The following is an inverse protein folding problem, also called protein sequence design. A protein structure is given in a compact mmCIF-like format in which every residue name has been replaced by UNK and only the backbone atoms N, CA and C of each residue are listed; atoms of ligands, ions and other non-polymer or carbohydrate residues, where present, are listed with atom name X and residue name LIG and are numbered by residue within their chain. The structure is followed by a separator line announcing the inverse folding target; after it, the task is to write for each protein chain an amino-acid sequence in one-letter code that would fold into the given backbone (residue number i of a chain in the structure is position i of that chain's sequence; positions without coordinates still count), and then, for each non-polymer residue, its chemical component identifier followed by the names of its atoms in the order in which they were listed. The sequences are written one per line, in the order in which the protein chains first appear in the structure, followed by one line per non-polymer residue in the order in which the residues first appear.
data_IF_446024638667
#
_entry.id   IF_446024638667
#
_cell.length_a   1.000
_cell.length_b   1.000
_cell.length_c   1.000
_cell.angle_alpha   90.00
_cell.angle_beta   90.00
_cell.angle_gamma   90.00
#
_symmetry.space_group_name_H-M   'P 1'
#
loop_
_entity.id
_entity.type
_entity.pdbx_description
1 polymer ?
#
# COMPACT_ATOMS: atom_id res chain seq x y z
N UNK A 1 -33.61 -6.62 7.17
CA UNK A 1 -34.44 -5.85 5.72
C UNK A 1 -32.99 -6.49 4.74
N UNK A 2 -33.03 -7.12 3.93
CA UNK A 2 -31.77 -7.52 2.49
C UNK A 2 -30.98 -6.27 1.79
N UNK A 3 -29.96 -5.63 2.39
CA UNK A 3 -29.27 -4.78 1.65
C UNK A 3 -29.39 -5.05 0.23
N UNK A 4 -30.16 -3.55 -0.65
CA UNK A 4 -29.86 -3.70 -2.03
C UNK A 4 -28.43 -3.18 -2.43
N UNK A 5 -28.07 -3.96 -3.47
CA UNK A 5 -26.40 -4.00 -3.82
C UNK A 5 -27.13 -2.57 -4.63
N UNK A 6 -25.76 -1.75 -4.90
CA UNK A 6 -25.60 -0.47 -5.20
C UNK A 6 -25.72 -0.79 -7.00
N UNK A 7 -26.41 -0.33 -7.94
CA UNK A 7 -25.82 -0.34 -9.01
C UNK A 7 -25.18 0.25 -9.84
N UNK A 8 -23.78 -0.54 -10.78
CA UNK A 8 -22.88 0.42 -11.25
C UNK A 8 -23.56 0.53 -12.87
N UNK A 9 -23.31 1.54 -13.15
CA UNK A 9 -23.26 1.88 -14.22
C UNK A 9 -22.27 2.30 -14.97
N UNK A 10 -21.72 1.69 -16.14
CA UNK A 10 -20.00 1.88 -16.86
C UNK A 10 -20.57 2.41 -18.04
N UNK A 11 -19.67 3.65 -18.60
CA UNK A 11 -19.24 4.12 -19.81
C UNK A 11 -18.93 2.75 -21.09
N UNK A 12 -18.84 3.49 -22.45
CA UNK A 12 -18.39 2.12 -23.05
C UNK A 12 -16.55 2.08 -23.47
N UNK A 13 -16.33 3.38 -23.04
CA UNK A 13 -14.76 2.95 -22.24
C UNK A 13 -14.17 2.93 -21.26
N UNK A 14 -15.33 3.05 -19.95
CA UNK A 14 -14.96 1.72 -18.81
C UNK A 14 -15.02 0.53 -19.06
N UNK A 15 -16.04 0.20 -19.38
CA UNK A 15 -16.04 -1.12 -19.86
C UNK A 15 -14.75 -1.48 -20.95
N UNK A 16 -14.29 -0.98 -21.77
CA UNK A 16 -13.19 -1.59 -22.53
C UNK A 16 -11.87 -1.26 -21.79
N UNK A 17 -11.84 -0.75 -20.71
CA UNK A 17 -10.59 -0.73 -19.99
C UNK A 17 -10.62 -2.19 -19.23
N UNK A 18 -11.26 -1.91 -18.01
CA UNK A 18 -11.98 -3.38 -17.51
C UNK A 18 -11.58 -4.46 -17.94
N UNK A 19 -12.49 -4.69 -19.36
CA UNK A 19 -12.11 -6.12 -20.07
C UNK A 19 -10.56 -6.05 -20.39
N UNK A 20 -9.81 -4.80 -21.22
CA UNK A 20 -7.99 -5.09 -21.13
C UNK A 20 -7.71 -5.60 -20.02
N UNK A 21 -8.05 -5.27 -18.35
CA UNK A 21 -7.53 -5.60 -17.34
C UNK A 21 -7.80 -6.64 -17.09
N UNK A 22 -9.39 -7.45 -16.84
CA UNK A 22 -9.57 -8.26 -16.62
C UNK A 22 -8.69 -9.63 -17.64
N UNK A 23 -8.25 -9.21 -18.71
CA UNK A 23 -7.55 -10.07 -19.66
C UNK A 23 -6.12 -9.90 -19.80
N UNK A 24 -5.81 -8.96 -19.12
CA UNK A 24 -4.35 -8.81 -19.02
C UNK A 24 -3.40 -9.49 -18.77
N UNK A 25 -2.38 -9.96 -19.10
CA UNK A 25 -1.36 -11.37 -18.35
C UNK A 25 -0.42 -10.62 -17.48
N UNK A 26 -0.09 -9.18 -18.00
CA UNK A 26 0.92 -8.28 -16.71
C UNK A 26 0.86 -8.00 -16.17
N UNK A 27 -0.58 -7.35 -15.86
CA UNK A 27 -1.22 -6.71 -14.39
C UNK A 27 -1.42 -7.53 -13.60
N UNK A 28 -0.87 -6.66 -11.98
CA UNK A 28 -1.48 -7.86 -10.63
C UNK A 28 -2.28 -8.45 -10.92
N UNK A 29 -2.44 -9.89 -10.73
CA UNK A 29 -3.57 -10.92 -10.37
C UNK A 29 -4.72 -9.72 -9.42
N UNK A 30 -4.66 -8.70 -8.27
CA UNK A 30 -5.17 -8.33 -7.62
C UNK A 30 -6.00 -7.61 -8.10
N UNK A 31 -6.02 -6.77 -9.46
CA UNK A 31 -6.03 -5.38 -10.59
C UNK A 31 -7.02 -6.13 -11.66
N UNK A 32 -6.61 -7.97 -12.07
CA UNK A 32 -7.52 -8.74 -13.18
C UNK A 32 -8.67 -8.85 -11.89
N UNK A 33 -8.64 -9.37 -11.09
CA UNK A 33 -9.89 -9.74 -10.11
C UNK A 33 -11.01 -8.65 -9.77
N UNK A 34 -10.58 -7.46 -9.44
CA UNK A 34 -11.06 -6.20 -9.21
C UNK A 34 -11.99 -6.31 -10.08
N UNK A 35 -11.16 -5.60 -11.33
CA UNK A 35 -12.00 -5.82 -12.99
C UNK A 35 -12.97 -6.52 -13.14
N UNK A 36 -13.02 -8.00 -12.76
CA UNK A 36 -13.59 -8.78 -13.24
C UNK A 36 -14.92 -8.52 -11.69
N UNK A 37 -14.93 -8.54 -10.49
CA UNK A 37 -15.75 -7.84 -10.26
C UNK A 37 -16.36 -6.59 -10.41
N UNK A 38 -15.62 -5.50 -10.85
CA UNK A 38 -16.61 -4.35 -10.97
C UNK A 38 -17.79 -4.90 -12.36
N UNK A 39 -16.81 -5.55 -13.58
CA UNK A 39 -17.76 -5.53 -14.89
C UNK A 39 -18.82 -6.68 -14.49
N UNK A 40 -18.47 -7.66 -13.38
CA UNK A 40 -19.52 -8.56 -13.51
C UNK A 40 -21.28 -7.46 -12.72
N UNK A 41 -20.63 -6.65 -11.47
CA UNK A 41 -21.41 -5.43 -10.66
C UNK A 41 -22.18 -4.82 -11.77
N UNK A 42 -21.73 -4.52 -12.87
CA UNK A 42 -22.56 -3.66 -14.29
C UNK A 42 -23.19 -4.55 -14.82
N UNK A 43 -23.68 -6.06 -15.01
CA UNK A 43 -24.04 -6.86 -15.22
C UNK A 43 -25.62 -6.91 -14.54
N UNK A 44 -25.48 -6.15 -13.68
CA UNK A 44 -26.51 -6.18 -12.69
C UNK A 44 -26.50 -7.91 -11.53
N UNK A 45 -25.62 -8.28 -11.29
CA UNK A 45 -25.38 -9.57 -10.51
C UNK A 45 -25.37 -9.49 -9.36
N UNK A 46 -25.72 -9.90 -8.14
CA UNK A 46 -26.08 -10.37 -7.11
C UNK A 46 -24.49 -10.60 -6.49
N UNK A 47 -24.13 -9.72 -5.36
CA UNK A 47 -23.26 -9.94 -5.13
C UNK A 47 -22.97 -11.41 -4.36
N UNK A 48 -24.07 -12.85 -4.45
CA UNK A 48 -23.58 -13.58 -3.94
C UNK A 48 -23.74 -14.72 -5.57
N UNK A 49 -24.15 -14.38 -6.83
CA UNK A 49 -24.36 -14.17 -7.58
C UNK A 49 -22.98 -14.58 -8.64
N UNK A 50 -21.74 -13.12 -8.27
CA UNK A 50 -20.85 -12.83 -7.96
C UNK A 50 -19.86 -13.96 -7.44
N UNK A 51 -19.82 -14.30 -6.29
CA UNK A 51 -19.01 -14.94 -4.90
C UNK A 51 -19.22 -16.02 -5.81
N UNK A 52 -19.97 -16.67 -6.03
CA UNK A 52 -19.89 -18.21 -6.83
C UNK A 52 -19.05 -18.51 -8.24
N UNK A 53 -19.52 -17.63 -8.72
CA UNK A 53 -18.66 -17.10 -10.11
C UNK A 53 -17.49 -16.94 -10.40
N UNK A 54 -16.46 -16.25 -9.35
CA UNK A 54 -15.29 -15.64 -9.11
C UNK A 54 -14.66 -16.45 -8.30
N UNK A 55 -15.38 -17.41 -7.50
CA UNK A 55 -14.90 -17.84 -5.83
C UNK A 55 -13.85 -16.63 -5.47
N UNK A 56 -14.75 -15.34 -5.03
CA UNK A 56 -14.43 -14.46 -4.23
C UNK A 56 -15.44 -13.89 -2.88
N UNK A 57 -14.76 -14.14 -1.91
CA UNK A 57 -15.38 -13.67 -1.07
C UNK A 57 -16.66 -12.53 -0.61
N UNK A 58 -17.71 -12.62 -0.76
CA UNK A 58 -18.81 -11.38 -0.17
C UNK A 58 -18.16 -10.07 0.16
N UNK A 59 -17.45 -9.89 1.34
CA UNK A 59 -17.21 -8.69 1.32
C UNK A 59 -16.32 -8.09 0.63
N UNK A 60 -15.35 -8.62 0.37
CA UNK A 60 -14.55 -8.14 -1.32
C UNK A 60 -15.27 -7.46 -1.98
N UNK A 61 -16.38 -8.44 -2.40
CA UNK A 61 -17.06 -7.84 -3.96
C UNK A 61 -17.79 -6.69 -3.16
N UNK A 62 -18.12 -6.22 -1.80
CA UNK A 62 -18.96 -5.83 -1.81
C UNK A 62 -18.29 -3.92 -1.37
N UNK A 63 -17.13 -4.28 -1.12
CA UNK A 63 -16.01 -3.23 -0.57
C UNK A 63 -15.69 -2.44 -1.65
N UNK A 64 -15.71 -3.77 -3.51
CA UNK A 64 -15.02 -3.09 -4.64
C UNK A 64 -15.86 -2.44 -5.11
N UNK A 65 -17.43 -3.07 -5.01
CA UNK A 65 -18.85 -2.00 -5.49
C UNK A 65 -18.84 -0.79 -5.00
N UNK A 66 -18.60 -1.04 -3.75
CA UNK A 66 -19.21 0.72 -3.07
C UNK A 66 -18.10 1.37 -3.29
N UNK A 67 -16.65 1.14 -3.08
CA UNK A 67 -15.53 1.92 -3.46
C UNK A 67 -15.67 3.02 -5.49
N UNK A 68 -16.10 2.08 -6.13
CA UNK A 68 -16.39 2.00 -7.60
C UNK A 68 -17.95 2.68 -7.38
N UNK A 69 -19.04 2.62 -6.85
CA UNK A 69 -19.49 3.74 -6.71
C UNK A 69 -19.70 4.97 -6.01
N UNK A 70 -18.76 5.23 -5.10
CA UNK A 70 -18.37 6.08 -4.74
C UNK A 70 -17.25 7.36 -5.28
N UNK A 71 -16.86 6.68 -6.08
CA UNK A 71 -16.33 7.65 -7.68
C UNK A 71 -16.51 7.80 -9.01
N UNK A 72 -17.85 7.24 -8.69
CA UNK A 72 -17.94 7.56 -10.04
C UNK A 72 -18.38 8.52 -10.71
N UNK A 73 -19.17 9.43 -10.32
CA UNK A 73 -19.21 10.86 -10.71
C UNK A 73 -17.88 11.17 -10.95
N UNK A 74 -16.62 11.21 -10.48
CA UNK A 74 -15.75 11.57 -10.51
C UNK A 74 -15.19 10.85 -12.18
N UNK A 75 -14.99 9.80 -12.43
CA UNK A 75 -15.04 9.25 -13.35
C UNK A 75 -15.28 9.06 -14.48
N UNK A 76 -16.83 10.06 -14.31
CA UNK A 76 -17.67 10.40 -15.52
C UNK A 76 -16.82 11.88 -15.85
N UNK A 77 -16.55 12.83 -15.35
CA UNK A 77 -15.87 13.83 -15.20
C UNK A 77 -14.93 13.76 -15.93
N UNK A 78 -14.11 12.70 -15.63
CA UNK A 78 -12.14 12.85 -15.73
C UNK A 78 -12.26 11.99 -17.34
N UNK A 79 -13.77 10.74 -17.51
CA UNK A 79 -14.00 10.12 -18.82
C UNK A 79 -14.04 11.16 -19.99
N UNK A 80 -14.61 12.03 -19.75
CA UNK A 80 -14.82 13.38 -20.85
C UNK A 80 -13.64 14.24 -21.28
N UNK A 81 -12.50 14.05 -19.98
CA UNK A 81 -11.45 15.04 -19.84
C UNK A 81 -10.45 14.32 -20.91
N UNK A 82 -10.18 13.17 -20.39
CA UNK A 82 -9.04 12.43 -20.98
C UNK A 82 -9.09 11.26 -21.12
N UNK A 83 -8.34 10.95 -22.37
CA UNK A 83 -8.07 9.79 -23.00
C UNK A 83 -6.61 8.89 -22.85
N UNK A 84 -6.79 7.52 -23.81
CA UNK A 84 -5.97 6.27 -23.73
C UNK A 84 -5.32 6.52 -22.03
N UNK A 85 -3.59 6.15 -22.50
CA UNK A 85 -2.99 5.93 -20.98
C UNK A 85 -3.64 6.62 -19.58
N UNK A 86 -3.28 7.72 -19.53
CA UNK A 86 -3.80 8.35 -18.60
C UNK A 86 -5.10 8.12 -17.88
N UNK A 87 -6.10 8.15 -18.66
CA UNK A 87 -7.49 7.32 -18.46
C UNK A 87 -7.62 6.27 -17.30
N UNK A 88 -6.69 5.23 -18.52
CA UNK A 88 -6.25 4.05 -17.79
C UNK A 88 -5.62 3.73 -16.45
N UNK A 89 -4.62 4.82 -15.99
CA UNK A 89 -4.10 5.40 -15.02
C UNK A 89 -5.21 5.40 -13.93
N UNK A 90 -6.20 6.48 -14.19
CA UNK A 90 -7.01 6.49 -13.40
C UNK A 90 -7.93 5.48 -12.61
N UNK A 91 -8.60 4.45 -13.72
CA UNK A 91 -9.19 3.43 -13.33
C UNK A 91 -7.99 2.52 -12.53
N UNK A 92 -6.70 2.10 -12.97
CA UNK A 92 -5.97 1.70 -12.34
C UNK A 92 -5.47 1.72 -11.21
N UNK A 93 -5.41 3.08 -10.78
CA UNK A 93 -5.40 3.94 -9.06
C UNK A 93 -6.49 3.53 -8.33
N UNK A 94 -7.73 3.85 -9.04
CA UNK A 94 -9.13 3.40 -8.27
C UNK A 94 -8.84 2.22 -7.78
N UNK A 95 -8.35 0.53 -8.85
CA UNK A 95 -8.64 -0.44 -8.47
C UNK A 95 -7.29 -0.51 -7.80
N UNK A 96 -6.17 -0.45 -7.45
CA UNK A 96 -5.47 -0.50 -6.76
C UNK A 96 -5.78 -0.21 -4.60
N UNK A 97 -4.87 -0.69 -3.88
CA UNK A 97 -5.33 -0.19 -2.37
C UNK A 97 -4.45 0.66 -1.77
N UNK A 98 -5.71 1.24 -1.08
CA UNK A 98 -4.89 2.96 -0.67
C UNK A 98 -3.47 2.90 0.42
N UNK A 99 -2.74 3.20 -0.04
CA UNK A 99 -1.92 3.61 0.68
C UNK A 99 -1.96 3.37 2.19
N UNK A 100 -1.48 2.46 3.14
CA UNK A 100 -1.73 1.78 4.87
C UNK A 100 -0.65 3.33 5.31
N UNK A 101 -0.76 3.25 6.36
CA UNK A 101 0.02 4.16 7.63
C UNK A 101 0.60 2.89 8.06
N UNK A 102 1.73 2.40 7.51
CA UNK A 102 2.84 1.56 8.08
C UNK A 102 2.91 1.44 9.88
N UNK A 103 3.52 0.47 10.34
CA UNK A 103 3.78 0.68 11.69
C UNK A 103 4.63 2.09 11.66
N UNK A 104 4.36 2.70 12.88
CA UNK A 104 4.80 4.47 13.43
C UNK A 104 6.80 3.68 13.63
N UNK A 105 7.28 4.65 12.78
CA UNK A 105 8.86 4.50 13.33
C UNK A 105 9.01 4.61 14.83
N UNK A 106 9.92 3.43 15.01
CA UNK A 106 10.22 3.30 16.56
C UNK A 106 11.42 4.31 16.78
N UNK A 107 12.36 5.09 16.13
CA UNK A 107 13.13 6.07 16.28
C UNK A 107 12.09 6.86 15.31
N UNK A 108 13.06 8.45 16.04
CA UNK A 108 12.95 9.43 15.85
C UNK A 108 13.71 9.64 14.68
N UNK A 109 13.83 10.63 13.63
CA UNK A 109 14.68 11.00 12.60
C UNK A 109 15.91 11.78 13.64
N UNK A 110 15.66 12.68 14.71
CA UNK A 110 16.79 13.21 15.40
C UNK A 110 17.70 12.03 16.00
N UNK A 111 16.36 10.97 16.31
CA UNK A 111 17.72 10.00 17.54
C UNK A 111 18.49 8.99 16.23
N UNK A 112 17.77 9.19 15.03
CA UNK A 112 18.75 8.35 14.29
C UNK A 112 19.56 9.22 13.60
N UNK A 113 20.00 10.68 13.65
CA UNK A 113 20.57 11.53 12.98
C UNK A 113 21.67 11.42 14.39
N UNK A 114 21.38 11.44 15.55
CA UNK A 114 22.68 11.18 17.17
C UNK A 114 22.57 9.55 17.18
N UNK A 115 22.15 8.49 17.01
CA UNK A 115 22.84 7.27 16.95
C UNK A 115 24.09 7.70 15.38
N UNK A 116 23.91 8.30 14.16
CA UNK A 116 24.97 8.10 13.35
C UNK A 116 26.26 9.25 13.72
N UNK A 117 25.98 10.03 14.64
CA UNK A 117 27.11 10.67 14.93
C UNK A 117 27.72 9.75 16.36
N UNK A 118 27.68 9.23 17.21
CA UNK A 118 28.11 8.28 17.84
C UNK A 118 28.71 7.13 17.02
N UNK A 119 28.17 7.06 16.37
CA UNK A 119 28.54 5.52 15.57
C UNK A 119 30.29 6.47 14.54
N UNK A 120 30.00 7.44 14.50
CA UNK A 120 31.07 8.40 13.90
C UNK A 120 32.51 8.77 14.60
N UNK A 121 32.28 8.34 16.04
CA UNK A 121 33.12 8.78 17.05
C UNK A 121 33.70 7.95 17.45
N UNK A 122 35.65 8.12 17.96
CA UNK A 122 36.45 6.93 18.09
C UNK A 122 35.84 6.30 19.54
N UNK A 123 35.61 5.07 19.57
CA UNK A 123 35.73 4.58 20.75
C UNK A 123 36.53 4.65 21.98
N UNK A 124 37.77 5.45 21.49
CA UNK A 124 38.96 5.65 22.19
C UNK A 124 38.69 7.21 23.22
N UNK A 125 37.81 8.07 22.67
CA UNK A 125 37.35 9.19 22.86
C UNK A 125 36.28 9.22 24.23
N UNK A 126 36.05 7.66 24.09
CA UNK A 126 34.52 7.46 25.09
C UNK A 126 35.24 6.47 26.14
N UNK A 127 36.55 6.37 26.34
CA UNK A 127 37.24 5.82 27.75
C UNK A 127 36.99 4.14 27.35
N UNK A 128 36.91 3.51 26.14
CA UNK A 128 36.46 2.44 25.74
C UNK A 128 37.98 1.51 24.95
N UNK A 129 38.33 0.45 25.48
CA UNK A 129 39.46 -0.21 25.14
C UNK A 129 39.14 -0.74 23.92
N UNK A 130 38.50 -0.20 22.62
CA UNK A 130 37.94 -0.57 21.74
C UNK A 130 38.92 0.61 20.10
N UNK A 131 39.18 -0.24 19.20
CA UNK A 131 39.58 0.59 17.94
C UNK A 131 38.44 1.30 17.24
N UNK A 132 37.30 0.50 17.32
CA UNK A 132 36.32 0.29 16.42
C UNK A 132 35.18 -0.30 16.81
N UNK A 133 33.96 0.61 16.46
CA UNK A 133 32.69 0.31 17.15
C UNK A 133 32.83 -1.26 17.45
N UNK A 134 32.36 -2.07 18.02
CA UNK A 134 31.19 -3.27 17.57
C UNK A 134 29.73 -2.63 17.66
N UNK A 135 28.71 -3.32 16.91
CA UNK A 135 27.26 -2.61 16.89
C UNK A 135 26.72 -3.56 18.05
N UNK A 136 27.56 -4.30 19.12
CA UNK A 136 27.00 -4.37 20.27
C UNK A 136 27.43 -3.56 21.71
N UNK A 137 28.87 -3.10 21.28
CA UNK A 137 29.53 -1.95 21.93
C UNK A 137 28.68 -0.76 21.90
N UNK A 138 28.72 -0.15 20.44
CA UNK A 138 27.69 0.82 20.04
C UNK A 138 26.23 0.73 21.27
N UNK A 139 25.34 -0.58 20.64
CA UNK A 139 24.13 -0.23 21.12
C UNK A 139 23.96 -0.30 22.90
N UNK A 140 25.15 -0.45 23.44
CA UNK A 140 25.29 -0.38 24.87
C UNK A 140 25.68 1.34 25.26
N UNK A 141 26.40 1.71 24.09
CA UNK A 141 26.68 3.16 24.28
C UNK A 141 25.96 4.21 24.31
N UNK A 142 24.41 3.86 22.99
CA UNK A 142 23.35 4.79 23.13
C UNK A 142 22.59 4.68 24.28
N UNK A 143 22.15 3.38 24.91
CA UNK A 143 21.57 3.36 25.73
C UNK A 143 21.97 4.08 26.89
N UNK A 144 23.54 3.67 26.98
CA UNK A 144 24.00 4.59 28.20
C UNK A 144 23.71 6.09 28.38
N UNK A 145 23.94 6.49 26.85
CA UNK A 145 23.74 8.18 26.56
C UNK A 145 22.27 8.72 26.62
N UNK A 146 21.33 7.59 27.13
CA UNK A 146 19.63 7.82 26.89
C UNK A 146 19.18 8.44 25.64
N UNK A 147 19.94 8.17 24.15
CA UNK A 147 19.47 8.54 23.05
C UNK A 147 18.80 7.61 22.97
N UNK A 148 18.52 6.39 23.00
CA UNK A 148 17.52 5.64 22.80
C UNK A 148 17.00 4.40 24.11
N UNK A 149 16.24 3.94 24.52
CA UNK A 149 15.85 3.04 25.79
C UNK A 149 16.47 1.46 25.19
N UNK A 150 16.69 1.35 24.07
CA UNK A 150 16.43 0.11 23.35
C UNK A 150 16.82 -0.30 21.91
N UNK A 151 18.45 -0.17 21.54
CA UNK A 151 18.47 -1.06 19.99
C UNK A 151 18.90 -1.94 19.34
N UNK A 152 18.26 -2.85 18.69
CA UNK A 152 19.16 -4.42 18.10
C UNK A 152 20.11 -3.92 17.37
N UNK A 153 21.15 -4.84 17.29
CA UNK A 153 22.29 -4.98 16.10
C UNK A 153 21.83 -4.55 14.50
N UNK A 154 21.32 -5.54 14.90
CA UNK A 154 20.20 -5.47 13.50
C UNK A 154 19.64 -4.71 12.57
N UNK A 155 19.01 -3.56 13.89
CA UNK A 155 18.72 -2.38 13.33
C UNK A 155 19.83 -1.14 13.10
N UNK A 156 20.98 -0.90 13.56
CA UNK A 156 21.58 -0.91 13.83
C UNK A 156 22.47 -0.68 12.69
N UNK A 157 22.84 -2.11 11.97
CA UNK A 157 23.13 -2.28 10.79
C UNK A 157 22.30 -1.62 9.82
N UNK A 158 20.98 -1.77 9.84
CA UNK A 158 20.43 -0.98 8.85
C UNK A 158 20.25 0.69 8.65
N UNK A 159 21.07 1.22 9.99
CA UNK A 159 20.76 2.74 9.80
C UNK A 159 22.37 3.09 9.36
N UNK A 160 23.34 2.21 9.43
CA UNK A 160 24.84 2.41 9.15
C UNK A 160 25.01 2.22 7.38
N UNK A 161 24.17 1.70 6.78
CA UNK A 161 24.11 1.28 5.50
C UNK A 161 23.90 2.12 4.46
#
# INVERSE_FOLDING_TARGET
MARIARKITLTKKQKQVLLLFSKSRTLPAHLQERASIILSCAKEKSNIKIMNELDIHKKTISKWRNRWFSHQDRLLKIDEKEKGIAYQRHIETLLNDAPRSGTPCKFTAEQICLIMNVACESPDENSLPLSHWSLSALADELAKRAIVESISTSQLQVFLK
#
